data_IF_536834429283
#
_entry.id   IF_536834429283
#
_cell.length_a   1.000
_cell.length_b   1.000
_cell.length_c   1.000
_cell.angle_alpha   90.00
_cell.angle_beta   90.00
_cell.angle_gamma   90.00
#
_symmetry.space_group_name_H-M   'P 1'
#
loop_
_entity.id
_entity.type
_entity.pdbx_description
1 polymer ?
#
# COMPACT_ATOMS: atom_id res chain seq x y z
N UNK A 1 10.02 35.30 -20.33
CA UNK A 1 10.63 33.48 -20.61
C UNK A 1 11.40 33.69 -19.64
N UNK A 2 11.29 33.09 -17.90
CA UNK A 2 12.18 33.24 -17.16
C UNK A 2 13.57 32.54 -17.08
N UNK A 3 13.43 31.77 -18.10
CA UNK A 3 14.32 30.77 -18.35
C UNK A 3 15.66 31.41 -19.12
N UNK A 4 15.63 32.44 -20.06
CA UNK A 4 16.53 33.15 -20.70
C UNK A 4 17.38 34.37 -19.99
N UNK A 5 17.01 34.38 -18.88
CA UNK A 5 17.43 35.81 -17.84
C UNK A 5 18.79 35.61 -17.56
N UNK A 6 19.65 36.29 -17.04
CA UNK A 6 20.91 35.90 -16.15
C UNK A 6 20.28 35.79 -14.84
N UNK A 7 20.89 34.90 -13.78
CA UNK A 7 20.30 34.79 -12.51
C UNK A 7 20.59 35.76 -11.71
N UNK A 8 21.40 36.97 -12.19
CA UNK A 8 21.73 37.97 -11.87
C UNK A 8 20.19 39.20 -11.82
N UNK A 9 19.44 39.39 -12.43
CA UNK A 9 18.32 39.93 -12.99
C UNK A 9 17.11 39.61 -11.66
N UNK A 10 16.92 38.94 -11.69
CA UNK A 10 15.89 38.09 -10.66
C UNK A 10 16.48 37.00 -9.65
N UNK A 11 17.21 37.36 -8.66
CA UNK A 11 17.79 37.08 -7.68
C UNK A 11 17.47 36.17 -6.52
N UNK A 12 15.70 37.28 -5.98
CA UNK A 12 14.57 35.93 -5.52
C UNK A 12 13.84 34.97 -6.42
N UNK A 13 13.81 35.19 -6.80
CA UNK A 13 13.00 34.02 -8.21
C UNK A 13 14.23 32.68 -8.16
N UNK A 14 15.31 33.42 -8.84
CA UNK A 14 16.45 32.18 -8.49
C UNK A 14 16.49 31.28 -7.46
N UNK A 15 16.66 32.02 -6.20
CA UNK A 15 16.94 31.28 -5.16
C UNK A 15 15.87 30.64 -4.49
N UNK A 16 14.76 31.41 -4.66
CA UNK A 16 13.39 30.40 -4.69
C UNK A 16 13.05 29.12 -5.46
N UNK A 17 13.51 29.18 -6.64
CA UNK A 17 13.52 28.05 -7.51
C UNK A 17 14.29 26.89 -6.99
N UNK A 18 15.72 27.36 -6.33
CA UNK A 18 17.06 26.69 -6.04
C UNK A 18 16.75 26.41 -4.78
N UNK A 19 15.93 26.74 -3.49
CA UNK A 19 15.57 26.26 -2.16
C UNK A 19 14.15 25.21 -2.81
N UNK A 20 13.77 25.42 -3.42
CA UNK A 20 12.57 24.84 -3.87
C UNK A 20 12.75 23.24 -4.64
N UNK A 21 13.71 23.69 -5.14
CA UNK A 21 14.22 22.37 -6.09
C UNK A 21 15.23 21.28 -5.14
N UNK A 22 15.76 22.05 -4.03
CA UNK A 22 16.73 21.46 -3.04
C UNK A 22 15.71 20.48 -2.18
N UNK A 23 14.56 20.75 -1.90
CA UNK A 23 13.65 21.02 -1.07
C UNK A 23 12.86 19.18 -1.25
N UNK A 24 12.73 19.28 -3.07
CA UNK A 24 12.39 18.11 -3.13
C UNK A 24 13.15 17.00 -3.96
N UNK A 25 14.56 17.28 -4.25
CA UNK A 25 15.62 16.52 -4.56
C UNK A 25 15.99 15.41 -2.95
N UNK A 26 16.20 16.49 -1.76
CA UNK A 26 15.98 16.01 -0.09
C UNK A 26 15.15 14.90 -0.69
N UNK A 27 13.93 15.39 -0.40
CA UNK A 27 12.74 14.78 -0.09
C UNK A 27 12.57 13.00 -1.00
N UNK A 28 12.93 13.19 -2.26
CA UNK A 28 12.62 12.27 -3.21
C UNK A 28 14.02 11.05 -2.91
N UNK A 29 15.10 12.09 -3.05
CA UNK A 29 16.59 11.08 -2.77
C UNK A 29 16.65 10.61 -1.41
N UNK A 30 15.79 11.03 -0.25
CA UNK A 30 16.38 10.30 0.83
C UNK A 30 15.29 10.30 1.80
N UNK A 31 14.32 11.24 1.91
CA UNK A 31 13.30 11.35 3.13
C UNK A 31 12.28 10.46 2.33
N UNK A 32 11.83 10.29 0.98
CA UNK A 32 10.73 9.21 0.59
C UNK A 32 9.96 8.19 1.84
N UNK A 33 10.88 7.33 1.54
CA UNK A 33 10.40 6.34 2.32
C UNK A 33 9.96 6.64 3.81
N UNK A 34 10.85 7.74 4.41
CA UNK A 34 10.54 8.09 6.24
C UNK A 34 9.41 9.12 6.05
N UNK A 35 8.94 9.96 5.07
CA UNK A 35 7.90 10.33 4.71
C UNK A 35 6.49 9.44 4.86
N UNK A 36 6.47 8.35 4.16
CA UNK A 36 5.17 7.45 4.22
C UNK A 36 5.45 7.01 5.12
N UNK A 37 6.13 6.43 6.11
CA UNK A 37 6.04 5.77 7.28
C UNK A 37 5.86 6.97 8.51
N UNK A 38 6.37 7.95 8.69
CA UNK A 38 6.36 8.46 9.77
C UNK A 38 5.34 9.70 10.02
N UNK A 39 5.28 10.36 8.86
CA UNK A 39 4.57 12.28 8.19
C UNK A 39 3.24 11.88 8.03
N UNK A 40 3.01 11.02 6.50
CA UNK A 40 2.35 10.82 5.53
C UNK A 40 0.82 10.25 6.42
N UNK A 41 -0.28 11.11 6.86
CA UNK A 41 -1.62 11.35 7.14
C UNK A 41 -2.09 9.69 7.06
N UNK A 42 -1.72 9.45 5.64
CA UNK A 42 -2.53 8.41 4.69
C UNK A 42 -2.15 6.66 5.24
N UNK A 43 -0.89 6.72 5.52
CA UNK A 43 -0.23 5.33 6.20
C UNK A 43 -1.12 5.61 7.00
N UNK A 44 -1.23 6.64 8.43
CA UNK A 44 -2.19 6.75 9.78
C UNK A 44 -2.95 5.93 9.50
N UNK A 45 -4.06 6.64 8.70
CA UNK A 45 -5.44 6.24 8.26
C UNK A 45 -5.50 4.87 8.00
N UNK A 46 -4.50 4.20 7.05
CA UNK A 46 -4.51 3.30 6.38
C UNK A 46 -4.56 1.84 7.21
N UNK A 47 -3.69 2.59 8.59
CA UNK A 47 -3.39 1.54 9.48
C UNK A 47 -4.47 1.18 10.49
N UNK A 48 -5.39 2.57 10.65
CA UNK A 48 -6.52 2.60 11.64
C UNK A 48 -8.06 2.14 10.81
N UNK A 49 -7.89 1.98 9.36
CA UNK A 49 -8.85 1.32 8.72
C UNK A 49 -8.82 -0.26 8.65
N UNK A 50 -7.90 -0.74 8.91
CA UNK A 50 -7.14 -2.27 9.01
C UNK A 50 -8.03 -2.69 9.79
N UNK A 51 -8.59 -3.48 9.87
CA UNK A 51 -9.08 -4.57 11.50
C UNK A 51 -8.76 -6.20 10.47
N UNK A 52 -9.07 -6.68 11.77
CA UNK A 52 -8.57 -8.14 11.40
C UNK A 52 -9.61 -9.06 10.66
N UNK A 53 -10.84 -8.42 9.78
CA UNK A 53 -11.62 -8.91 9.09
C UNK A 53 -11.50 -8.20 7.92
N UNK A 54 -10.57 -6.93 7.24
CA UNK A 54 -9.60 -6.60 6.73
C UNK A 54 -9.09 -7.95 5.50
N UNK A 55 -9.28 -7.63 4.27
CA UNK A 55 -8.60 -8.29 3.21
C UNK A 55 -7.12 -7.86 3.13
N UNK A 56 -6.08 -8.77 3.75
CA UNK A 56 -4.52 -8.28 3.29
C UNK A 56 -3.94 -9.84 2.61
N UNK A 57 -2.88 -9.45 2.62
CA UNK A 57 -1.98 -10.61 2.64
C UNK A 57 -1.32 -11.24 3.49
N UNK A 58 -1.37 -12.49 3.86
CA UNK A 58 -0.35 -13.05 4.90
C UNK A 58 -0.23 -14.91 4.59
N UNK A 59 0.51 -15.25 5.67
CA UNK A 59 1.00 -16.19 5.91
C UNK A 59 -0.44 -17.56 6.78
N UNK A 60 -0.19 -18.43 6.38
CA UNK A 60 -1.51 -19.48 6.73
C UNK A 60 -0.44 -20.07 8.33
N UNK A 61 -0.26 -19.10 9.23
CA UNK A 61 0.76 -19.88 10.18
C UNK A 61 0.23 -21.05 11.17
N UNK A 62 -1.09 -21.09 10.73
CA UNK A 62 -1.14 -22.54 11.52
C UNK A 62 -0.70 -24.06 10.21
N UNK A 63 -0.65 -23.74 9.33
CA UNK A 63 -0.18 -24.74 8.18
C UNK A 63 1.26 -24.90 8.03
N UNK A 64 1.40 -23.38 7.99
CA UNK A 64 3.14 -23.43 7.72
C UNK A 64 4.23 -23.43 9.07
N UNK A 65 3.09 -23.50 10.23
CA UNK A 65 4.59 -23.54 11.62
C UNK A 65 4.66 -24.77 12.24
N UNK A 66 5.22 -25.80 12.94
CA UNK A 66 6.92 -24.95 12.58
C UNK A 66 7.44 -24.93 11.27
N UNK A 67 8.37 -24.00 10.30
CA UNK A 67 9.14 -24.08 9.51
C UNK A 67 10.02 -25.05 9.46
N UNK A 68 10.92 -25.73 9.06
CA UNK A 68 11.42 -26.32 8.90
C UNK A 68 11.77 -27.06 7.31
N UNK A 69 13.54 -27.61 7.07
CA UNK A 69 13.60 -28.14 6.14
C UNK A 69 12.59 -29.01 5.36
N UNK A 70 12.37 -29.65 4.41
CA UNK A 70 12.20 -30.18 3.44
C UNK A 70 12.52 -31.69 3.97
N UNK A 71 11.56 -32.25 4.50
CA UNK A 71 12.17 -33.70 5.55
C UNK A 71 12.71 -33.94 6.67
N UNK A 72 11.75 -32.94 7.70
CA UNK A 72 12.25 -32.47 8.73
C UNK A 72 10.74 -32.94 9.44
N UNK A 73 10.86 -34.20 10.32
CA UNK A 73 9.74 -34.50 11.14
C UNK A 73 9.37 -33.80 11.75
N UNK A 74 7.44 -33.60 11.63
CA UNK A 74 6.74 -32.57 12.83
C UNK A 74 6.84 -30.97 12.10
N UNK A 75 7.68 -30.59 11.18
CA UNK A 75 7.61 -29.61 10.29
C UNK A 75 6.64 -28.96 9.41
N UNK A 76 5.57 -28.23 9.65
CA UNK A 76 4.82 -27.57 8.32
C UNK A 76 5.18 -27.30 7.13
N UNK A 77 4.26 -26.70 6.38
CA UNK A 77 4.13 -26.74 5.08
C UNK A 77 5.61 -25.78 4.58
N UNK A 78 6.08 -25.09 5.41
CA UNK A 78 7.16 -23.71 4.85
C UNK A 78 8.58 -24.66 5.53
N UNK A 79 8.70 -24.41 4.29
CA UNK A 79 10.43 -24.59 4.41
C UNK A 79 11.40 -23.88 4.46
N UNK A 80 10.99 -22.57 4.92
CA UNK A 80 11.93 -21.73 5.07
C UNK A 80 13.01 -21.61 4.41
N UNK A 81 12.57 -21.24 2.91
CA UNK A 81 13.59 -21.15 1.93
C UNK A 81 13.77 -19.45 1.45
N UNK A 82 12.90 -18.41 2.20
CA UNK A 82 13.28 -17.04 1.99
C UNK A 82 12.37 -16.37 0.66
N UNK A 83 12.02 -17.41 -0.27
CA UNK A 83 11.68 -16.82 -1.75
C UNK A 83 10.40 -15.82 -1.69
N UNK A 84 9.40 -15.69 -0.94
CA UNK A 84 8.85 -14.83 -0.47
C UNK A 84 9.36 -12.84 -0.13
N UNK A 85 10.47 -13.14 0.54
CA UNK A 85 11.14 -12.30 0.65
C UNK A 85 11.86 -11.23 -0.01
N UNK A 86 12.79 -12.61 -0.74
CA UNK A 86 13.43 -11.80 -1.60
C UNK A 86 12.58 -11.54 -3.52
N UNK A 87 11.26 -11.89 -3.39
CA UNK A 87 10.54 -11.15 -4.62
C UNK A 87 9.78 -10.20 -3.79
N UNK A 88 9.69 -9.80 -2.42
CA UNK A 88 8.86 -8.49 -2.40
C UNK A 88 10.37 -6.86 -2.83
N UNK A 89 9.03 -6.32 -3.42
CA UNK A 89 9.44 -4.85 -3.64
C UNK A 89 9.94 -4.17 -2.47
N UNK A 90 9.02 -4.18 -1.42
CA UNK A 90 9.40 -3.70 -0.54
C UNK A 90 10.27 -3.85 0.48
N UNK A 91 11.00 -5.50 0.42
CA UNK A 91 11.86 -5.77 1.20
C UNK A 91 11.10 -6.74 2.55
N UNK A 92 9.77 -6.52 2.91
CA UNK A 92 8.82 -7.29 4.02
C UNK A 92 8.86 -8.80 4.00
N UNK A 93 9.46 -9.01 5.40
CA UNK A 93 9.08 -10.68 5.58
C UNK A 93 7.66 -10.60 5.88
N UNK A 94 6.50 -10.96 4.80
CA UNK A 94 5.10 -11.47 5.20
C UNK A 94 5.19 -12.61 6.27
N UNK A 95 5.88 -13.44 6.49
CA UNK A 95 6.07 -14.52 7.50
C UNK A 95 5.50 -14.35 8.93
N UNK A 96 6.05 -12.86 8.83
CA UNK A 96 6.02 -12.36 10.21
C UNK A 96 4.77 -12.09 10.35
N UNK A 97 3.81 -11.85 9.35
CA UNK A 97 2.25 -11.38 9.91
C UNK A 97 2.33 -10.04 9.25
N UNK A 98 1.01 -9.56 9.21
CA UNK A 98 0.61 -8.14 8.91
C UNK A 98 1.77 -6.86 9.22
N UNK A 99 2.40 -6.46 7.84
CA UNK A 99 2.88 -5.34 7.72
C UNK A 99 1.95 -4.21 6.31
N UNK A 100 2.25 -2.96 7.29
CA UNK A 100 2.09 -1.99 7.01
C UNK A 100 2.62 -1.41 5.51
N UNK A 101 3.66 -1.80 5.23
CA UNK A 101 4.50 -1.43 4.08
C UNK A 101 4.41 -2.60 2.77
N UNK A 102 3.18 -3.74 3.65
CA UNK A 102 2.68 -4.03 2.25
C UNK A 102 2.40 -3.73 1.35
N UNK A 103 2.49 -3.38 -0.25
CA UNK A 103 1.68 -2.76 -1.20
C UNK A 103 0.84 -3.69 -2.11
N UNK A 104 0.44 -4.61 -1.50
CA UNK A 104 -0.20 -5.73 -2.17
C UNK A 104 -0.37 -6.44 -3.29
N UNK A 105 1.36 -6.81 -3.57
CA UNK A 105 0.91 -6.55 -5.07
C UNK A 105 1.44 -8.39 -5.50
N UNK A 106 0.85 -9.69 -4.77
CA UNK A 106 0.61 -10.53 -4.87
C UNK A 106 2.21 -11.14 -5.61
N UNK A 107 3.15 -10.58 -5.02
CA UNK A 107 4.17 -11.42 -5.50
C UNK A 107 5.00 -12.73 -4.87
N UNK A 108 4.73 -12.43 -3.67
CA UNK A 108 5.15 -13.49 -2.84
C UNK A 108 4.42 -14.52 -2.65
N UNK A 109 2.68 -14.51 -3.13
CA UNK A 109 1.93 -15.58 -3.61
C UNK A 109 2.44 -16.45 -4.30
N UNK A 110 2.58 -16.02 -5.95
CA UNK A 110 3.14 -16.67 -7.02
C UNK A 110 4.12 -17.11 -6.65
N UNK A 111 5.33 -16.41 -5.99
CA UNK A 111 6.91 -17.28 -5.87
C UNK A 111 6.83 -18.56 -4.22
N UNK A 112 5.43 -18.24 -3.91
CA UNK A 112 5.42 -19.48 -3.05
C UNK A 112 4.70 -20.31 -3.37
N UNK A 113 3.63 -20.42 -4.29
CA UNK A 113 2.69 -21.45 -5.08
C UNK A 113 3.72 -22.11 -6.19
N UNK A 114 5.08 -21.41 -6.74
CA UNK A 114 5.80 -21.89 -7.33
C UNK A 114 6.71 -23.14 -6.58
N UNK A 115 6.80 -22.38 -5.33
CA UNK A 115 7.95 -23.46 -4.50
C UNK A 115 6.86 -25.03 -3.92
N UNK A 116 5.88 -24.39 -3.80
CA UNK A 116 4.80 -25.44 -3.41
C UNK A 116 4.77 -26.53 -4.46
N UNK A 117 3.90 -25.86 -5.46
CA UNK A 117 3.81 -27.50 -6.71
C UNK A 117 5.27 -27.79 -6.52
N UNK A 118 6.37 -27.45 -6.51
CA UNK A 118 7.79 -28.48 -6.95
C UNK A 118 7.86 -29.28 -6.00
N UNK A 119 7.30 -28.69 -4.92
CA UNK A 119 7.59 -29.60 -3.69
C UNK A 119 6.22 -31.28 -3.89
N UNK A 120 5.30 -30.97 -4.53
CA UNK A 120 4.10 -31.44 -4.81
C UNK A 120 3.27 -31.33 -3.21
N UNK A 121 3.09 -30.22 -2.42
CA UNK A 121 2.57 -29.05 -1.58
C UNK A 121 1.35 -28.77 -1.94
N UNK A 122 0.12 -28.55 -1.44
CA UNK A 122 -1.60 -27.45 -1.36
C UNK A 122 -0.18 -26.26 -1.59
N UNK A 123 -0.82 -25.67 -2.68
CA UNK A 123 -0.77 -24.33 -2.67
C UNK A 123 -1.20 -23.44 -1.88
N UNK A 124 -1.49 -21.88 -1.53
CA UNK A 124 -1.94 -21.21 -1.02
C UNK A 124 -2.09 -20.49 0.95
N UNK A 125 -0.41 -21.46 0.68
CA UNK A 125 0.25 -21.23 1.94
C UNK A 125 0.41 -19.43 2.22
N UNK A 126 0.62 -18.40 1.32
CA UNK A 126 0.80 -17.10 1.08
C UNK A 126 -0.59 -17.19 0.45
N UNK A 127 -1.39 -16.35 0.68
CA UNK A 127 -2.95 -15.87 -0.01
C UNK A 127 -3.35 -14.60 0.50
N UNK A 128 -4.43 -14.00 -0.33
CA UNK A 128 -5.68 -12.99 -0.30
C UNK A 128 -6.39 -13.89 0.98
N UNK A 129 -6.32 -13.58 2.27
CA UNK A 129 -7.48 -13.65 3.07
C UNK A 129 -7.63 -12.43 4.49
N UNK A 130 -8.71 -12.61 5.89
CA UNK A 130 -8.30 -11.73 6.43
C UNK A 130 -7.76 -12.57 7.64
N UNK A 131 -7.47 -11.02 8.43
CA UNK A 131 -6.65 -11.84 10.12
C UNK A 131 -7.18 -12.85 10.37
N UNK A 132 -8.66 -12.74 10.61
CA UNK A 132 -9.51 -13.80 11.17
C UNK A 132 -9.39 -14.80 10.52
N UNK A 133 -9.63 -14.96 9.02
CA UNK A 133 -9.32 -16.11 8.77
C UNK A 133 -8.28 -17.05 8.90
N UNK A 134 -6.73 -16.63 8.78
CA UNK A 134 -5.92 -17.29 9.52
C UNK A 134 -5.87 -17.45 10.74
N UNK A 135 -6.60 -17.44 11.69
CA UNK A 135 -6.24 -17.62 13.11
C UNK A 135 -8.06 -18.49 13.21
N UNK A 136 -8.29 -18.75 11.91
CA UNK A 136 -9.39 -19.96 11.59
C UNK A 136 -10.99 -19.26 12.24
N UNK A 137 -11.28 -18.00 12.29
CA UNK A 137 -12.44 -17.49 12.51
C UNK A 137 -13.04 -17.14 11.32
N UNK A 138 -14.85 -16.92 11.41
CA UNK A 138 -15.00 -16.66 9.96
C UNK A 138 -15.10 -15.46 9.66
N UNK A 139 -14.58 -14.96 8.68
CA UNK A 139 -14.70 -13.74 8.23
C UNK A 139 -15.73 -12.81 8.07
N UNK A 140 -16.34 -12.31 8.49
CA UNK A 140 -17.75 -11.08 8.89
C UNK A 140 -17.25 -10.00 7.64
N UNK A 141 -18.26 -10.26 6.74
CA UNK A 141 -18.68 -9.14 5.71
C UNK A 141 -19.04 -7.60 6.03
N UNK A 142 -20.37 -8.01 6.87
CA UNK A 142 -21.04 -6.74 7.56
C UNK A 142 -20.74 -6.43 8.62
N UNK A 143 -20.16 -5.11 8.98
CA UNK A 143 -19.37 -4.72 9.85
C UNK A 143 -20.15 -2.98 10.56
N UNK A 144 -20.24 -2.56 11.03
CA UNK A 144 -20.69 -1.54 11.37
C UNK A 144 -19.60 -0.35 10.90
N UNK A 145 -18.22 -0.65 10.70
CA UNK A 145 -17.69 -0.10 10.31
C UNK A 145 -18.06 0.16 8.86
N UNK A 146 -17.98 -1.14 8.31
CA UNK A 146 -18.27 -0.98 6.46
C UNK A 146 -19.62 0.06 6.60
N UNK A 147 -20.64 0.11 7.26
CA UNK A 147 -22.16 0.89 6.83
C UNK A 147 -21.43 2.29 7.30
N UNK A 148 -20.84 3.24 8.50
CA UNK A 148 -20.25 4.43 8.86
C UNK A 148 -19.91 4.75 7.20
N UNK A 149 -18.62 3.92 6.70
CA UNK A 149 -18.23 4.60 5.28
C UNK A 149 -18.86 4.32 3.97
N UNK A 150 -19.78 3.35 4.17
CA UNK A 150 -20.93 3.32 3.17
C UNK A 150 -21.83 4.81 3.36
N UNK A 151 -22.65 5.51 4.47
CA UNK A 151 -22.66 6.62 4.85
C UNK A 151 -21.79 7.67 3.84
N UNK A 152 -20.90 7.91 5.09
CA UNK A 152 -19.59 9.06 4.62
C UNK A 152 -19.46 9.13 3.11
N UNK A 153 -19.45 7.93 2.16
CA UNK A 153 -19.36 8.01 0.49
C UNK A 153 -20.41 8.49 0.25
N UNK A 154 -21.92 8.38 1.03
CA UNK A 154 -23.03 8.66 -0.04
C UNK A 154 -23.11 10.35 0.37
N UNK A 155 -22.95 10.90 1.78
CA UNK A 155 -22.67 12.04 1.87
C UNK A 155 -21.81 13.00 1.02
N UNK A 156 -20.30 12.48 0.95
CA UNK A 156 -19.29 12.88 0.02
C UNK A 156 -19.96 12.93 -1.65
N UNK A 157 -20.67 11.11 -2.40
CA UNK A 157 -21.14 11.73 -3.33
C UNK A 157 -22.16 12.85 -3.47
N UNK A 158 -22.71 12.68 -2.55
CA UNK A 158 -24.26 13.97 -2.79
C UNK A 158 -24.10 15.13 -2.47
N UNK A 159 -22.88 15.60 -2.06
CA UNK A 159 -22.17 17.32 -2.19
C UNK A 159 -21.43 17.20 -3.28
N UNK A 160 -21.05 16.45 -3.34
CA UNK A 160 -20.15 16.55 -4.84
C UNK A 160 -21.20 16.68 -6.17
N UNK A 161 -21.80 15.97 -5.89
CA UNK A 161 -23.16 15.93 -7.20
C UNK A 161 -23.69 17.03 -6.97
N UNK A 162 -24.16 17.94 -5.55
CA UNK A 162 -24.96 19.01 -5.81
C UNK A 162 -23.75 20.02 -6.25
N UNK A 163 -22.59 20.25 -5.69
CA UNK A 163 -21.70 21.15 -6.07
C UNK A 163 -21.69 21.31 -7.76
N UNK A 164 -21.35 19.97 -8.04
CA UNK A 164 -21.36 19.67 -10.11
C UNK A 164 -22.29 20.33 -10.51
N UNK A 165 -23.64 20.53 -9.98
CA UNK A 165 -24.85 20.80 -10.17
C UNK A 165 -25.21 22.09 -10.05
N UNK A 166 -24.44 22.98 -9.29
CA UNK A 166 -24.40 24.65 -8.97
C UNK A 166 -23.32 25.07 -9.30
N UNK A 167 -22.33 24.26 -10.52
CA UNK A 167 -20.86 25.02 -10.88
C UNK A 167 -21.57 25.50 -12.21
N UNK A 168 -21.61 26.80 -12.68
CA UNK A 168 -21.69 27.32 -13.98
C UNK A 168 -20.97 26.96 -15.05
N UNK A 169 -20.88 26.90 -16.05
CA UNK A 169 -19.72 26.52 -17.20
C UNK A 169 -19.14 27.69 -17.43
N UNK A 170 -17.40 27.42 -17.09
CA UNK A 170 -17.01 28.72 -17.33
C UNK A 170 -16.97 28.60 -18.84
N UNK A 171 -17.28 29.55 -19.51
CA UNK A 171 -16.74 30.38 -20.78
C UNK A 171 -15.45 30.90 -21.01
N UNK A 172 -14.74 30.23 -21.25
CA UNK A 172 -13.19 30.27 -21.69
C UNK A 172 -13.12 30.97 -23.34
N UNK A 173 -13.59 33.07 -23.21
CA UNK A 173 -13.33 33.48 -24.97
C UNK A 173 -11.77 33.26 -24.64
N UNK A 174 -11.04 32.74 -25.88
CA UNK A 174 -9.81 33.21 -26.25
C UNK A 174 -9.95 34.54 -26.73
N UNK A 175 -9.58 35.87 -26.72
CA UNK A 175 -9.68 36.95 -27.20
C UNK A 175 -7.81 36.69 -28.00
N UNK A 176 -8.26 36.29 -29.15
CA UNK A 176 -6.89 36.61 -30.14
C UNK A 176 -6.51 38.15 -30.29
N UNK A 177 -5.51 38.22 -29.56
CA UNK A 177 -4.53 40.28 -29.71
C UNK A 177 -3.69 39.64 -30.82
#
# INVERSE_FOLDING_TARGET
SMIRAAPTEHWSAFGFMAVSTGILYFNFAWFREQLCIVICPYGRIQSALIDDHSLVIGGADRRGEPRGKVGTPDAGDCIDCHRSVHVCPTGIDIRQGLQLECIGCAACIDACDDVMTRLDRPTGLIRYDSQAAFTGQRTRWFRPRIAIYGVFLLIGASVAGWALSTVRPANFSVTRV
#
